data_IF_250958034788
#
_entry.id   IF_250958034788
#
_cell.length_a   1.000
_cell.length_b   1.000
_cell.length_c   1.000
_cell.angle_alpha   90.00
_cell.angle_beta   90.00
_cell.angle_gamma   90.00
#
_symmetry.space_group_name_H-M   'P 1'
#
loop_
_entity.id
_entity.type
_entity.pdbx_description
1 polymer ?
#
# COMPACT_ATOMS: atom_id res chain seq x y z
N UNK A 1 29.83 21.63 -49.54
CA UNK A 1 28.58 20.86 -49.49
C UNK A 1 28.39 19.59 -49.80
N UNK A 2 28.52 18.89 -49.03
CA UNK A 2 27.08 18.11 -48.80
C UNK A 2 27.71 17.48 -47.47
N UNK A 3 27.51 18.25 -46.12
CA UNK A 3 26.20 17.60 -44.94
C UNK A 3 26.45 16.88 -44.30
N UNK A 4 26.95 16.41 -43.04
CA UNK A 4 27.07 15.50 -41.87
C UNK A 4 25.33 15.86 -41.64
N UNK A 5 24.54 14.87 -41.17
CA UNK A 5 23.62 15.16 -40.46
C UNK A 5 23.84 14.36 -38.84
N UNK A 6 24.49 15.33 -38.16
CA UNK A 6 24.33 15.74 -36.85
C UNK A 6 22.54 15.13 -36.83
N UNK A 7 21.82 14.13 -35.66
CA UNK A 7 21.13 13.94 -34.45
C UNK A 7 20.34 12.72 -34.62
N UNK A 8 20.74 12.27 -33.32
CA UNK A 8 19.86 11.18 -32.79
C UNK A 8 20.80 11.24 -31.16
N UNK A 9 20.09 12.69 -30.38
CA UNK A 9 20.13 12.57 -29.03
C UNK A 9 19.41 11.51 -28.50
N UNK A 10 20.14 10.29 -28.28
CA UNK A 10 19.35 9.32 -26.88
C UNK A 10 18.76 9.86 -26.06
N UNK A 11 17.08 10.09 -26.21
CA UNK A 11 16.32 10.77 -25.63
C UNK A 11 16.31 9.55 -24.48
N UNK A 12 16.77 9.53 -23.20
CA UNK A 12 16.62 8.39 -22.04
C UNK A 12 14.59 8.05 -22.21
N UNK A 13 14.23 6.73 -22.79
CA UNK A 13 13.63 6.57 -22.93
C UNK A 13 12.59 5.83 -21.02
N UNK A 14 12.15 7.12 -20.52
CA UNK A 14 11.42 6.61 -19.26
C UNK A 14 10.60 5.17 -19.70
N UNK A 15 11.24 4.15 -19.64
CA UNK A 15 10.22 3.00 -19.15
C UNK A 15 9.09 2.98 -18.35
N UNK A 16 8.15 3.36 -18.39
CA UNK A 16 6.78 3.46 -17.44
C UNK A 16 7.28 2.06 -17.13
N UNK A 17 6.78 2.02 -15.43
CA UNK A 17 6.97 0.67 -15.11
C UNK A 17 5.18 -0.24 -15.53
N UNK A 18 5.74 -1.07 -16.52
CA UNK A 18 3.71 -1.73 -16.84
C UNK A 18 4.08 -2.83 -16.04
N UNK A 19 2.78 -2.11 -15.20
CA UNK A 19 2.62 -3.26 -13.96
C UNK A 19 1.95 -4.56 -14.87
N UNK A 20 2.06 -5.93 -14.23
CA UNK A 20 1.31 -6.90 -14.73
C UNK A 20 0.37 -6.73 -14.62
N UNK A 21 -0.76 -7.58 -15.42
CA UNK A 21 -2.18 -7.96 -14.44
C UNK A 21 -2.05 -8.87 -13.55
N UNK A 22 -0.90 -9.63 -13.19
CA UNK A 22 -1.08 -10.68 -11.86
C UNK A 22 -0.49 -8.96 -10.80
N UNK A 23 0.39 -8.38 -11.13
CA UNK A 23 1.04 -7.29 -10.39
C UNK A 23 -0.85 -6.34 -10.07
N UNK A 24 -1.07 -5.98 -10.90
CA UNK A 24 -2.36 -4.83 -10.76
C UNK A 24 -3.36 -5.79 -9.58
N UNK A 25 -3.56 -7.25 -10.16
CA UNK A 25 -4.78 -7.68 -9.08
C UNK A 25 -3.98 -7.92 -7.22
N UNK A 26 -2.88 -8.30 -7.59
CA UNK A 26 -2.22 -8.08 -6.11
C UNK A 26 -2.31 -7.01 -5.23
N UNK A 27 -2.07 -6.06 -6.08
CA UNK A 27 -2.01 -4.62 -5.53
C UNK A 27 -3.65 -4.16 -5.06
N UNK A 28 -4.36 -5.14 -5.89
CA UNK A 28 -5.69 -4.66 -5.62
C UNK A 28 -6.84 -5.44 -4.70
N UNK A 29 -5.96 -6.52 -4.23
CA UNK A 29 -6.18 -7.39 -3.24
C UNK A 29 -5.53 -6.53 -1.72
N UNK A 30 -4.63 -6.17 -2.11
CA UNK A 30 -3.71 -5.98 -1.08
C UNK A 30 -4.21 -4.33 -0.39
N UNK A 31 -4.98 -3.95 -1.66
CA UNK A 31 -5.59 -2.41 -0.99
C UNK A 31 -7.70 -2.70 -0.04
N UNK A 32 -7.76 -3.64 -1.03
CA UNK A 32 -8.81 -4.22 -0.01
C UNK A 32 -8.41 -4.84 1.50
N UNK A 33 -7.60 -6.07 1.29
CA UNK A 33 -7.12 -6.13 3.11
C UNK A 33 -6.73 -4.95 4.01
N UNK A 34 -6.08 -4.06 3.33
CA UNK A 34 -5.38 -2.88 4.26
C UNK A 34 -7.15 -2.16 4.42
N UNK A 35 -8.07 -1.55 3.93
CA UNK A 35 -9.59 -1.30 4.18
C UNK A 35 -10.13 -2.32 4.88
N UNK A 36 -10.16 -3.81 5.07
CA UNK A 36 -10.84 -4.63 5.65
C UNK A 36 -10.04 -4.61 7.45
N UNK A 37 -8.99 -4.95 7.44
CA UNK A 37 -8.04 -4.19 8.65
C UNK A 37 -8.57 -3.09 8.87
N UNK A 38 -8.27 -2.20 8.58
CA UNK A 38 -8.68 -0.85 8.96
C UNK A 38 -9.99 -0.66 9.36
N UNK A 39 -10.83 -1.11 8.81
CA UNK A 39 -12.47 -1.10 9.25
C UNK A 39 -12.26 -1.65 10.54
N UNK A 40 -12.05 -3.06 10.33
CA UNK A 40 -11.80 -4.24 11.80
C UNK A 40 -11.47 -3.36 12.99
N UNK A 41 -10.43 -2.93 12.60
CA UNK A 41 -9.60 -2.43 14.05
C UNK A 41 -10.34 -1.29 14.78
N UNK A 42 -11.35 -0.05 13.55
CA UNK A 42 -11.91 0.91 14.11
C UNK A 42 -13.35 0.49 14.64
N UNK A 43 -14.05 -0.87 14.41
CA UNK A 43 -15.36 -1.49 15.00
C UNK A 43 -14.33 -1.62 16.13
N UNK A 44 -13.23 -2.75 16.40
CA UNK A 44 -13.35 -3.04 17.60
C UNK A 44 -12.64 -2.12 18.67
N UNK A 45 -11.76 -1.28 18.65
CA UNK A 45 -11.29 0.38 19.23
C UNK A 45 -12.52 0.31 19.70
N UNK A 46 -13.63 0.93 19.16
CA UNK A 46 -14.97 1.22 19.37
C UNK A 46 -15.86 0.02 20.33
N UNK A 47 -15.82 -1.28 20.43
CA UNK A 47 -16.43 -2.27 20.63
C UNK A 47 -16.04 -1.94 22.39
N UNK A 48 -17.66 -2.33 23.13
CA UNK A 48 -17.60 -2.17 24.49
C UNK A 48 -17.30 -3.59 24.94
N UNK A 49 -16.31 -4.52 24.48
CA UNK A 49 -16.10 -5.95 25.45
C UNK A 49 -15.46 -5.71 26.78
N UNK A 50 -16.24 -6.56 27.85
CA UNK A 50 -15.78 -6.77 29.37
C UNK A 50 -14.41 -7.57 29.40
N UNK A 51 -14.10 -8.11 28.34
CA UNK A 51 -12.65 -8.93 28.26
C UNK A 51 -11.67 -8.60 27.54
N UNK A 52 -11.32 -7.23 27.13
CA UNK A 52 -10.58 -6.99 26.15
C UNK A 52 -9.17 -7.59 26.71
N UNK A 53 -8.60 -7.20 27.59
CA UNK A 53 -7.23 -7.91 27.95
C UNK A 53 -7.36 -9.75 27.88
N UNK A 54 -7.97 -10.59 27.88
CA UNK A 54 -8.27 -11.88 27.35
C UNK A 54 -8.69 -12.22 26.00
N UNK A 55 -9.14 -11.00 25.36
CA UNK A 55 -9.89 -10.97 24.15
C UNK A 55 -8.59 -11.43 22.79
N UNK A 56 -8.41 -12.50 22.19
CA UNK A 56 -7.83 -12.90 20.77
C UNK A 56 -8.07 -11.34 19.75
N UNK A 57 -9.59 -11.51 19.04
CA UNK A 57 -9.54 -10.13 18.08
C UNK A 57 -9.27 -8.82 18.53
N UNK A 58 -9.01 -8.53 20.34
CA UNK A 58 -8.93 -7.47 20.43
C UNK A 58 -7.28 -7.19 20.33
N UNK A 59 -6.71 -8.27 21.24
CA UNK A 59 -5.03 -7.96 20.87
C UNK A 59 -4.69 -8.38 19.18
N UNK A 60 -5.51 -8.85 18.38
CA UNK A 60 -4.63 -9.15 16.65
C UNK A 60 -5.27 -7.38 15.92
N UNK A 61 -6.60 -7.38 16.64
CA UNK A 61 -6.80 -5.80 16.15
C UNK A 61 -5.70 -4.59 16.71
N UNK A 62 -5.17 -4.52 17.99
CA UNK A 62 -3.94 -4.16 18.31
C UNK A 62 -2.75 -4.46 17.25
N UNK A 63 -2.21 -5.98 17.34
CA UNK A 63 -1.42 -5.54 16.30
C UNK A 63 -1.31 -5.31 14.91
N UNK A 64 -2.53 -5.59 14.31
CA UNK A 64 -3.24 -4.58 12.80
C UNK A 64 -3.02 -3.50 12.70
N UNK A 65 -2.98 -2.45 14.04
CA UNK A 65 -3.13 -1.23 13.98
C UNK A 65 -1.90 -0.94 14.01
N UNK A 66 -1.00 -1.34 14.61
CA UNK A 66 0.56 -1.25 15.01
C UNK A 66 1.09 -1.25 13.17
N UNK A 67 1.02 -2.17 12.51
CA UNK A 67 1.43 -2.35 11.01
C UNK A 67 1.05 -1.78 10.34
N UNK A 68 -0.29 -0.85 10.44
CA UNK A 68 -1.58 -0.33 10.06
C UNK A 68 -0.16 1.22 9.90
N UNK A 69 -0.22 1.87 11.39
CA UNK A 69 0.26 2.89 11.50
C UNK A 69 2.06 2.95 10.99
N UNK A 70 2.69 1.61 10.84
CA UNK A 70 4.37 2.28 10.37
C UNK A 70 4.13 1.85 9.16
N UNK A 71 2.47 1.30 8.03
CA UNK A 71 2.71 1.57 6.66
C UNK A 71 2.24 2.71 6.25
N UNK A 72 1.75 3.75 6.95
CA UNK A 72 0.85 5.13 6.64
C UNK A 72 2.41 6.23 7.09
N UNK A 73 3.12 5.40 8.48
CA UNK A 73 4.57 6.81 8.08
C UNK A 73 5.40 6.58 6.62
N UNK A 74 5.51 5.27 6.58
CA UNK A 74 6.22 5.14 5.59
C UNK A 74 5.55 5.75 3.74
N UNK A 75 4.31 6.10 3.88
CA UNK A 75 3.92 6.69 2.66
C UNK A 75 4.33 7.66 2.65
N UNK A 76 5.12 7.88 1.58
CA UNK A 76 5.40 9.90 1.15
C UNK A 76 4.19 10.62 1.31
N UNK A 77 4.24 11.49 1.85
CA UNK A 77 3.34 12.85 1.96
C UNK A 77 3.83 13.52 0.84
N UNK A 78 3.03 13.26 -0.14
CA UNK A 78 2.72 14.22 -1.36
C UNK A 78 1.52 14.80 -0.73
#
# INVERSE_FOLDING_TARGET
>A
MTEIPETEKEHPTFTQPTVTPEQARMNELLRKLMDICTTLVIKVATCKCNHKSSCQVFTKAQEIAEIIDELQELRPKT
#
